data_IF_836725074036
#
_entry.id   IF_836725074036
#
_cell.length_a   1.000
_cell.length_b   1.000
_cell.length_c   1.000
_cell.angle_alpha   90.00
_cell.angle_beta   90.00
_cell.angle_gamma   90.00
#
_symmetry.space_group_name_H-M   'P 1'
#
loop_
_entity.id
_entity.type
_entity.pdbx_description
1 polymer ?
#
# COMPACT_ATOMS: atom_id res chain seq x y z
N UNK A 1 -20.56 -23.38 30.62
CA UNK A 1 -19.86 -22.41 29.95
C UNK A 1 -19.49 -23.59 28.96
N UNK A 2 -20.44 -23.39 28.16
CA UNK A 2 -20.65 -23.36 26.28
C UNK A 2 -19.74 -23.32 25.45
N UNK A 3 -19.13 -24.61 24.57
CA UNK A 3 -18.61 -24.65 24.41
C UNK A 3 -19.32 -24.26 22.79
N UNK A 4 -18.22 -23.50 22.11
CA UNK A 4 -19.11 -22.80 20.65
C UNK A 4 -18.21 -23.80 19.46
N UNK A 5 -19.26 -24.70 18.65
CA UNK A 5 -18.78 -25.54 17.79
C UNK A 5 -17.98 -24.87 16.75
N UNK A 6 -16.82 -25.69 16.79
CA UNK A 6 -16.76 -25.60 14.77
C UNK A 6 -15.84 -24.96 14.34
N UNK A 7 -14.66 -24.25 15.03
CA UNK A 7 -13.61 -23.77 14.26
C UNK A 7 -12.55 -24.93 14.55
N UNK A 8 -12.00 -26.03 13.54
CA UNK A 8 -11.14 -26.69 13.73
C UNK A 8 -9.94 -26.10 13.64
N UNK A 9 -9.26 -25.82 14.24
CA UNK A 9 -7.46 -25.28 14.00
C UNK A 9 -7.11 -26.06 13.37
N UNK A 10 -6.02 -26.24 12.65
CA UNK A 10 -5.09 -26.72 11.75
C UNK A 10 -3.79 -26.29 11.94
N UNK A 11 -2.87 -27.69 12.61
CA UNK A 11 -1.23 -27.51 12.62
C UNK A 11 -0.64 -27.88 11.21
N UNK A 12 0.13 -27.40 10.89
CA UNK A 12 0.84 -27.78 9.69
C UNK A 12 2.39 -28.05 9.77
N UNK A 13 2.40 -29.76 9.72
CA UNK A 13 4.21 -30.00 9.87
C UNK A 13 4.86 -30.01 8.63
N UNK A 14 6.16 -29.53 8.57
CA UNK A 14 6.58 -28.61 7.30
C UNK A 14 7.66 -30.68 6.61
N UNK A 15 7.92 -31.32 8.23
CA UNK A 15 8.78 -32.50 7.39
C UNK A 15 7.69 -33.32 6.74
N UNK A 16 6.23 -33.45 7.38
CA UNK A 16 4.98 -33.87 6.63
C UNK A 16 4.49 -33.46 5.44
N UNK A 17 4.52 -32.45 5.14
CA UNK A 17 3.92 -31.81 4.58
C UNK A 17 2.14 -31.73 4.72
N UNK A 18 1.90 -31.91 5.59
CA UNK A 18 0.79 -32.36 5.76
C UNK A 18 0.08 -31.37 7.01
N UNK A 19 -0.96 -31.02 7.44
CA UNK A 19 -2.23 -30.23 7.56
C UNK A 19 -3.08 -31.41 8.45
N UNK A 20 -2.63 -31.22 9.99
CA UNK A 20 -3.65 -32.14 11.12
C UNK A 20 -4.39 -30.99 12.04
N UNK A 21 -5.31 -31.62 12.75
CA UNK A 21 -6.50 -30.77 13.23
C UNK A 21 -5.56 -31.18 14.96
N UNK A 22 -5.77 -29.51 15.40
CA UNK A 22 -5.03 -29.68 16.37
C UNK A 22 -5.07 -30.59 17.59
N UNK A 23 -6.60 -30.93 17.56
CA UNK A 23 -6.79 -32.56 18.65
C UNK A 23 -5.77 -33.34 18.54
N UNK A 24 -5.11 -33.84 17.51
CA UNK A 24 -4.23 -35.17 16.90
C UNK A 24 -2.89 -34.53 17.15
N UNK A 25 -2.50 -33.48 17.22
CA UNK A 25 -0.91 -32.82 17.98
C UNK A 25 -0.88 -33.00 19.30
N UNK A 26 0.35 -33.89 19.66
CA UNK A 26 0.96 -33.42 21.09
C UNK A 26 1.62 -32.72 21.53
N UNK A 27 0.68 -32.22 22.82
CA UNK A 27 1.46 -30.87 23.52
C UNK A 27 2.84 -31.31 24.37
N UNK A 28 3.43 -30.72 24.02
CA UNK A 28 5.14 -31.10 24.49
C UNK A 28 5.35 -29.40 25.62
N UNK A 29 5.58 -29.74 27.10
CA UNK A 29 5.86 -28.29 27.46
C UNK A 29 7.65 -28.11 27.24
N UNK A 30 7.55 -26.83 26.00
CA UNK A 30 8.86 -26.17 26.45
C UNK A 30 9.06 -24.79 27.35
N UNK A 31 9.55 -25.32 28.22
CA UNK A 31 9.51 -23.67 29.14
C UNK A 31 8.80 -23.28 29.88
N UNK A 32 8.20 -21.75 30.01
CA UNK A 32 6.99 -21.53 30.15
C UNK A 32 5.63 -21.96 29.09
N UNK A 33 6.07 -22.35 28.22
CA UNK A 33 4.98 -22.49 27.11
C UNK A 33 4.37 -24.18 26.55
N UNK A 34 3.31 -24.50 25.68
CA UNK A 34 3.44 -25.11 25.15
C UNK A 34 3.43 -25.28 24.00
N UNK A 35 4.39 -26.20 23.50
CA UNK A 35 4.52 -26.59 22.10
C UNK A 35 3.91 -27.62 21.29
N UNK A 36 2.85 -27.63 20.18
CA UNK A 36 2.26 -29.02 19.52
C UNK A 36 3.78 -29.67 18.44
N UNK A 37 3.56 -30.74 19.28
CA UNK A 37 4.25 -31.77 17.63
C UNK A 37 3.08 -32.60 17.25
N UNK A 38 4.12 -32.98 15.90
CA UNK A 38 3.12 -33.41 14.82
C UNK A 38 2.92 -35.05 15.59
N UNK A 39 1.90 -35.73 14.67
CA UNK A 39 1.68 -37.34 15.71
C UNK A 39 2.43 -38.13 14.68
N UNK A 40 2.64 -38.10 13.51
CA UNK A 40 3.65 -38.83 12.88
C UNK A 40 5.00 -38.90 12.62
N UNK A 41 5.53 -37.63 12.89
CA UNK A 41 7.01 -36.95 12.99
C UNK A 41 7.47 -36.56 14.41
N UNK A 42 6.76 -36.72 14.82
CA UNK A 42 7.29 -35.78 16.33
C UNK A 42 8.09 -33.98 16.46
N UNK A 43 8.03 -33.31 15.06
CA UNK A 43 8.28 -32.22 15.08
C UNK A 43 7.48 -31.25 15.44
N UNK A 44 7.75 -29.92 15.61
CA UNK A 44 7.00 -29.22 16.38
C UNK A 44 6.08 -28.50 14.87
N UNK A 45 5.02 -28.54 15.01
CA UNK A 45 4.14 -27.76 14.64
C UNK A 45 3.31 -26.10 14.34
N UNK A 46 3.45 -25.97 13.01
CA UNK A 46 3.30 -24.33 13.36
C UNK A 46 1.67 -24.29 13.01
N UNK A 47 1.02 -23.06 13.24
CA UNK A 47 -0.39 -23.02 13.05
C UNK A 47 -1.03 -22.70 11.89
N UNK A 48 -2.08 -23.64 11.08
CA UNK A 48 -2.38 -22.84 10.04
C UNK A 48 -3.40 -22.17 10.02
N UNK A 49 -3.27 -21.02 10.34
CA UNK A 49 -3.84 -19.82 9.29
C UNK A 49 -4.25 -20.29 7.99
N UNK A 50 -5.36 -21.07 7.90
CA UNK A 50 -5.95 -21.42 6.87
C UNK A 50 -6.75 -20.03 7.07
N UNK A 51 -6.36 -19.10 5.70
CA UNK A 51 -7.11 -17.93 5.14
C UNK A 51 -8.01 -18.57 4.16
N UNK A 52 -9.21 -18.12 4.07
CA UNK A 52 -9.98 -18.80 2.88
C UNK A 52 -9.67 -18.20 2.25
N UNK A 53 -9.16 -18.37 0.74
CA UNK A 53 -8.70 -17.65 -0.07
C UNK A 53 -9.84 -17.29 -1.51
N UNK A 54 -9.68 -15.97 -0.92
CA UNK A 54 -10.64 -15.23 -1.65
C UNK A 54 -9.99 -14.77 -2.95
N UNK A 55 -10.77 -14.81 -4.13
CA UNK A 55 -9.65 -14.35 -5.55
C UNK A 55 -9.69 -13.02 -5.01
N UNK A 56 -8.16 -12.78 -5.26
CA UNK A 56 -7.56 -11.10 -5.37
C UNK A 56 -8.50 -10.12 -5.55
N UNK A 57 -9.15 -10.92 -6.82
CA UNK A 57 -9.54 -9.65 -6.92
C UNK A 57 -11.24 -8.88 -6.36
N UNK A 58 -11.81 -9.40 -5.85
CA UNK A 58 -12.71 -9.18 -4.91
C UNK A 58 -12.02 -8.62 -3.51
N UNK A 59 -10.94 -8.91 -3.07
CA UNK A 59 -10.21 -7.97 -2.33
C UNK A 59 -9.61 -6.72 -2.72
N UNK A 60 -9.14 -6.80 -3.88
CA UNK A 60 -9.23 -5.25 -4.28
C UNK A 60 -9.87 -4.53 -4.77
N UNK A 61 -10.93 -5.17 -4.95
CA UNK A 61 -12.38 -3.91 -5.17
C UNK A 61 -13.04 -3.54 -4.40
N UNK A 62 -12.58 -4.40 -3.33
CA UNK A 62 -13.19 -3.74 -1.38
C UNK A 62 -12.62 -3.05 -1.17
N UNK A 63 -11.33 -3.11 -1.35
CA UNK A 63 -9.94 -1.53 -0.65
C UNK A 63 -10.11 -1.20 -1.94
N UNK A 64 -10.73 -0.38 -3.07
CA UNK A 64 -11.22 1.07 -3.29
C UNK A 64 -12.46 1.53 -2.19
N UNK A 65 -12.80 1.06 -2.14
CA UNK A 65 -14.27 1.22 -0.70
C UNK A 65 -13.84 1.75 0.53
N UNK A 66 -12.33 1.18 0.79
CA UNK A 66 -12.04 1.26 2.17
C UNK A 66 -11.89 2.82 2.53
N UNK A 67 -11.43 3.83 1.85
CA UNK A 67 -11.27 5.12 2.22
C UNK A 67 -12.61 6.13 2.98
N UNK A 68 -14.18 5.30 2.17
CA UNK A 68 -14.91 5.98 2.47
C UNK A 68 -15.82 5.22 3.38
N UNK A 69 -15.18 4.09 4.04
CA UNK A 69 -15.95 3.16 4.74
C UNK A 69 -15.28 3.23 6.90
N UNK A 70 -16.52 3.71 7.41
CA UNK A 70 -16.70 3.92 8.62
C UNK A 70 -15.74 4.93 8.90
N UNK A 71 -14.68 5.01 10.32
CA UNK A 71 -14.28 5.64 10.69
C UNK A 71 -13.11 6.52 9.62
N UNK A 72 -12.51 5.60 8.71
CA UNK A 72 -11.90 6.16 7.61
C UNK A 72 -12.37 7.12 6.87
N UNK A 73 -13.82 7.21 6.51
CA UNK A 73 -13.75 8.93 6.29
C UNK A 73 -13.49 10.29 6.67
N UNK A 74 -13.47 10.32 8.28
CA UNK A 74 -13.45 11.13 9.02
C UNK A 74 -11.78 11.68 8.89
N UNK A 75 -10.98 10.42 8.22
CA UNK A 75 -9.28 10.36 8.25
C UNK A 75 -9.24 11.21 6.42
N UNK A 76 -9.98 10.53 5.55
CA UNK A 76 -10.09 11.01 4.04
C UNK A 76 -10.61 12.43 4.09
N UNK A 77 -11.15 12.65 4.80
CA UNK A 77 -11.54 14.42 5.29
C UNK A 77 -10.56 15.24 5.78
N UNK A 78 -10.30 14.87 6.94
CA UNK A 78 -9.73 15.51 7.53
C UNK A 78 -8.00 16.20 6.58
N UNK A 79 -7.21 14.66 5.99
CA UNK A 79 -6.22 14.96 4.97
C UNK A 79 -6.39 15.80 4.13
N UNK A 80 -7.57 15.22 3.52
CA UNK A 80 -8.50 16.19 2.01
C UNK A 80 -8.01 17.89 2.21
N UNK A 81 -8.92 18.01 3.26
CA UNK A 81 -8.60 19.39 3.86
C UNK A 81 -7.16 20.15 4.17
N UNK A 82 -6.89 19.03 4.78
CA UNK A 82 -4.99 19.74 5.25
C UNK A 82 -4.37 19.94 3.98
N UNK A 83 -4.28 18.87 3.00
CA UNK A 83 -4.02 18.98 1.87
C UNK A 83 -4.30 19.92 0.73
N UNK A 84 -5.41 20.24 0.66
CA UNK A 84 -6.24 21.45 0.10
C UNK A 84 -5.40 22.65 0.99
N UNK A 85 -5.77 23.06 2.12
CA UNK A 85 -4.88 24.13 2.84
C UNK A 85 -3.96 24.25 2.68
N UNK A 86 -2.69 23.07 2.80
CA UNK A 86 -1.05 23.87 2.46
C UNK A 86 -0.92 23.90 1.07
N UNK A 87 -1.65 23.25 0.24
CA UNK A 87 -1.29 23.52 -1.38
C UNK A 87 -1.62 24.74 -1.67
N UNK A 88 -2.51 25.81 -1.23
CA UNK A 88 -2.29 27.27 -0.69
C UNK A 88 -1.35 27.93 -0.82
N UNK A 89 -0.32 27.23 0.03
CA UNK A 89 0.96 28.12 0.67
C UNK A 89 1.52 27.43 -0.22
N UNK A 90 2.52 28.81 -0.90
CA UNK A 90 3.72 28.62 -2.00
C UNK A 90 5.00 27.49 -1.40
N UNK A 91 5.29 26.83 -2.24
CA UNK A 91 6.37 25.82 -1.92
C UNK A 91 6.65 24.96 -0.84
N UNK A 92 6.96 25.86 -0.15
CA UNK A 92 6.79 24.88 1.45
C UNK A 92 5.60 24.57 1.89
N UNK A 93 4.09 24.62 1.79
CA UNK A 93 2.93 24.22 1.83
C UNK A 93 2.93 23.09 1.19
N UNK A 94 3.39 23.40 -0.47
CA UNK A 94 3.64 21.99 -1.33
C UNK A 94 3.94 20.66 -0.93
N UNK A 95 5.39 20.72 -0.38
CA UNK A 95 6.83 20.21 0.10
C UNK A 95 5.62 19.40 1.33
N UNK A 96 4.94 20.28 2.22
CA UNK A 96 4.38 19.81 3.49
C UNK A 96 3.42 19.14 3.31
N UNK A 97 2.58 19.35 2.23
CA UNK A 97 1.30 18.02 2.19
C UNK A 97 1.42 16.71 1.54
N UNK A 98 2.46 17.17 0.65
CA UNK A 98 2.70 15.92 0.05
C UNK A 98 3.96 15.46 1.10
N UNK A 99 4.59 15.36 1.52
CA UNK A 99 5.51 14.66 2.91
C UNK A 99 4.27 14.10 3.65
N UNK A 100 3.33 15.13 4.70
CA UNK A 100 2.33 14.19 5.04
C UNK A 100 1.54 12.93 4.14
N UNK A 101 1.04 13.26 3.08
CA UNK A 101 0.04 12.94 2.29
C UNK A 101 0.77 11.09 2.33
N UNK A 102 2.20 11.98 1.72
CA UNK A 102 2.83 10.14 1.23
C UNK A 102 3.24 9.48 2.89
N UNK A 103 4.06 10.16 3.77
CA UNK A 103 3.81 9.54 4.82
C UNK A 103 2.56 8.39 5.57
N UNK A 104 1.78 9.23 5.59
CA UNK A 104 0.07 8.49 5.69
C UNK A 104 0.43 7.56 4.46
N UNK A 105 0.11 7.58 3.33
CA UNK A 105 0.03 6.40 2.53
C UNK A 105 1.25 5.45 2.79
N UNK A 106 2.30 5.73 3.59
CA UNK A 106 3.66 4.64 3.87
C UNK A 106 2.71 3.78 5.12
N UNK A 107 2.15 4.42 5.75
CA UNK A 107 1.98 4.07 6.84
C UNK A 107 0.51 2.81 6.65
N UNK A 108 -0.33 3.67 5.45
CA UNK A 108 -1.58 2.34 5.44
C UNK A 108 -0.98 1.35 4.53
N UNK A 109 -0.05 1.27 3.89
CA UNK A 109 0.66 0.29 3.25
C UNK A 109 1.01 -0.61 3.97
N UNK A 110 1.58 0.01 5.22
CA UNK A 110 2.34 -1.24 5.96
C UNK A 110 1.17 -1.81 7.19
N UNK A 111 0.86 -1.18 7.90
CA UNK A 111 -0.37 -1.19 8.98
C UNK A 111 -1.39 -2.05 8.17
N UNK A 112 -2.00 -1.80 6.87
CA UNK A 112 -2.90 -2.93 5.87
C UNK A 112 -1.83 -4.01 5.75
N UNK A 113 -0.70 -4.41 5.20
CA UNK A 113 -0.10 -5.27 4.80
C UNK A 113 -0.23 -6.22 6.25
N UNK A 114 0.04 -5.90 7.71
CA UNK A 114 -0.28 -6.89 8.82
C UNK A 114 -1.67 -6.95 9.21
N UNK A 115 -2.33 -6.34 7.47
CA UNK A 115 -3.78 -6.87 8.20
C UNK A 115 -4.79 -5.94 8.52
N UNK A 116 -4.45 -4.55 9.29
CA UNK A 116 -5.41 -3.51 10.38
C UNK A 116 -6.20 -2.73 8.97
N UNK A 117 -7.45 -2.67 9.45
CA UNK A 117 -8.24 -2.23 8.64
C UNK A 117 -8.75 -0.59 8.82
N UNK A 118 -8.00 -0.73 10.01
CA UNK A 118 -8.20 0.88 10.51
C UNK A 118 -7.42 2.11 9.88
N UNK A 119 -7.75 3.11 9.83
CA UNK A 119 -6.86 4.39 8.98
C UNK A 119 -5.81 4.47 10.49
N UNK A 120 -4.78 4.92 9.82
CA UNK A 120 -4.05 5.54 11.22
C UNK A 120 -4.41 6.56 11.69
N UNK A 121 -4.47 6.71 13.16
CA UNK A 121 -4.99 8.20 13.96
C UNK A 121 -3.81 9.16 13.71
N UNK A 122 -4.15 10.54 13.73
CA UNK A 122 -3.16 11.41 13.99
C UNK A 122 -1.85 11.31 15.41
N UNK A 123 -2.30 10.90 16.22
CA UNK A 123 -1.71 10.58 17.41
C UNK A 123 -0.71 9.69 16.93
N UNK A 124 -0.56 9.05 15.62
CA UNK A 124 0.73 7.93 14.99
C UNK A 124 1.85 9.04 15.02
N UNK A 125 1.70 9.84 14.47
CA UNK A 125 3.01 10.87 13.94
C UNK A 125 3.07 11.72 14.86
N UNK A 126 4.27 11.54 15.89
CA UNK A 126 4.48 12.33 16.66
C UNK A 126 6.09 13.06 16.72
N UNK A 127 6.51 12.63 15.92
CA UNK A 127 8.16 13.12 15.82
C UNK A 127 8.08 13.72 14.27
N UNK A 128 8.61 14.95 13.61
CA UNK A 128 9.56 15.23 12.65
C UNK A 128 10.03 14.13 11.35
N UNK A 129 10.55 12.97 12.38
CA UNK A 129 11.14 12.22 11.22
C UNK A 129 10.05 11.05 10.69
N UNK A 130 8.87 11.27 11.29
CA UNK A 130 7.65 10.27 11.00
C UNK A 130 6.85 10.90 9.69
N UNK A 131 7.64 12.36 9.56
CA UNK A 131 6.88 12.62 7.94
C UNK A 131 7.90 12.91 6.90
N UNK A 132 9.14 12.86 7.82
CA UNK A 132 10.67 13.24 6.98
C UNK A 132 11.00 12.28 5.93
N UNK A 133 10.60 11.14 6.77
CA UNK A 133 11.45 9.45 6.88
C UNK A 133 10.44 9.20 5.61
N UNK A 134 8.99 8.61 5.41
CA UNK A 134 8.29 8.35 4.67
C UNK A 134 8.63 8.87 3.12
N UNK A 135 8.30 10.39 3.30
CA UNK A 135 8.99 11.58 2.23
C UNK A 135 9.64 10.53 1.30
N UNK A 136 11.19 10.99 1.75
CA UNK A 136 12.37 10.58 1.57
C UNK A 136 12.38 8.85 0.94
N UNK A 137 11.73 8.05 1.35
CA UNK A 137 11.47 6.79 0.72
C UNK A 137 10.79 6.79 -0.58
N UNK A 138 9.46 7.77 -0.20
CA UNK A 138 8.58 7.66 -1.76
C UNK A 138 9.20 8.49 -3.28
N UNK A 139 10.49 9.01 -2.71
CA UNK A 139 11.18 9.71 -3.20
C UNK A 139 11.70 9.21 -3.96
N UNK A 140 13.06 8.31 -3.09
CA UNK A 140 13.88 7.24 -3.61
C UNK A 140 13.22 6.27 -4.33
N UNK A 141 11.82 5.70 -3.72
CA UNK A 141 10.95 4.85 -4.70
C UNK A 141 11.17 5.26 -5.87
N UNK A 142 10.71 6.38 -6.65
CA UNK A 142 10.39 7.04 -8.04
C UNK A 142 11.92 7.42 -8.61
N UNK A 143 13.40 6.84 -8.12
CA UNK A 143 14.90 7.16 -8.59
C UNK A 143 14.89 5.59 -9.92
N UNK A 144 14.78 5.23 -9.24
CA UNK A 144 15.17 3.72 -10.58
C UNK A 144 13.96 3.67 -11.58
N UNK A 145 12.45 3.12 -10.90
CA UNK A 145 10.98 3.63 -11.84
C UNK A 145 11.59 4.75 -12.84
N UNK A 146 12.00 5.94 -12.62
CA UNK A 146 11.93 6.74 -13.58
C UNK A 146 12.98 7.45 -14.52
N UNK A 147 14.28 6.50 -14.16
CA UNK A 147 15.31 7.09 -15.06
C UNK A 147 15.57 6.92 -16.68
N UNK A 148 15.02 6.07 -17.28
CA UNK A 148 14.47 5.90 -18.36
C UNK A 148 13.72 7.31 -19.10
N UNK A 149 13.18 7.49 -18.52
CA UNK A 149 12.30 8.85 -18.73
C UNK A 149 13.04 10.48 -18.15
N UNK A 150 14.18 10.50 -17.03
CA UNK A 150 14.61 11.11 -17.11
C UNK A 150 16.14 10.94 -18.25
N UNK A 151 16.90 9.95 -18.85
CA UNK A 151 17.31 9.72 -20.16
C UNK A 151 16.36 10.36 -21.11
N UNK A 152 15.23 10.50 -21.52
CA UNK A 152 14.73 10.68 -22.39
C UNK A 152 14.76 12.53 -22.59
N UNK A 153 14.94 13.28 -21.70
CA UNK A 153 15.22 14.79 -21.58
C UNK A 153 16.10 14.97 -22.25
N UNK A 154 17.47 13.84 -22.29
CA UNK A 154 18.75 14.30 -23.08
C UNK A 154 19.36 13.72 -24.93
N UNK A 155 17.83 12.91 -24.67
CA UNK A 155 17.36 12.06 -25.90
C UNK A 155 16.76 13.22 -26.86
N UNK A 156 17.41 12.35 -28.19
CA UNK A 156 16.77 13.94 -29.60
C UNK A 156 15.90 12.62 -30.51
N UNK A 157 15.26 13.24 -31.51
CA UNK A 157 14.64 12.32 -32.50
C UNK A 157 13.98 11.03 -32.37
N UNK A 158 14.13 10.06 -32.92
CA UNK A 158 13.24 8.28 -32.51
C UNK A 158 13.65 8.08 -31.15
N UNK A 159 14.88 8.25 -30.54
CA UNK A 159 15.04 7.54 -29.20
C UNK A 159 14.47 8.55 -28.21
N UNK A 160 14.15 9.92 -28.18
CA UNK A 160 13.81 10.11 -27.33
C UNK A 160 11.94 9.13 -27.44
N UNK A 161 11.01 9.15 -28.23
CA UNK A 161 9.88 8.79 -28.06
C UNK A 161 9.70 7.56 -27.48
N UNK A 162 10.90 6.35 -27.78
CA UNK A 162 11.28 5.43 -27.32
C UNK A 162 11.63 5.37 -25.88
N UNK A 163 12.40 6.13 -25.52
CA UNK A 163 12.50 6.33 -24.06
C UNK A 163 11.20 6.90 -22.97
N UNK A 164 10.05 7.70 -24.21
CA UNK A 164 9.02 8.38 -23.10
C UNK A 164 8.07 6.91 -23.29
N UNK A 165 8.05 6.39 -24.24
CA UNK A 165 6.51 5.25 -24.76
C UNK A 165 7.32 3.98 -23.39
N UNK A 166 8.50 3.59 -23.87
CA UNK A 166 8.87 2.36 -23.12
C UNK A 166 9.52 2.66 -21.68
N UNK A 167 9.84 3.90 -21.21
CA UNK A 167 10.27 4.06 -20.16
C UNK A 167 8.64 4.42 -19.40
N UNK A 168 7.96 4.96 -19.78
CA UNK A 168 7.18 5.22 -19.30
C UNK A 168 5.98 4.10 -18.32
N UNK A 169 6.00 2.94 -19.66
CA UNK A 169 5.46 1.80 -19.15
C UNK A 169 6.25 1.10 -18.23
N UNK A 170 7.59 0.98 -18.47
CA UNK A 170 8.65 0.73 -17.38
C UNK A 170 8.25 1.65 -15.69
N UNK A 171 8.22 2.82 -16.11
CA UNK A 171 7.72 3.46 -14.66
C UNK A 171 6.77 3.42 -13.75
N UNK A 172 5.15 3.45 -15.07
CA UNK A 172 4.17 2.22 -14.22
C UNK A 172 4.40 1.12 -13.68
N UNK A 173 4.98 0.40 -14.43
CA UNK A 173 4.93 -1.31 -13.96
C UNK A 173 5.90 -1.43 -13.01
N UNK A 174 6.89 -0.58 -12.53
CA UNK A 174 8.10 -0.62 -11.27
C UNK A 174 7.76 0.09 -10.40
N UNK A 175 7.01 1.28 -10.32
CA UNK A 175 6.65 1.86 -9.36
C UNK A 175 5.87 1.22 -8.02
N UNK A 176 4.66 0.86 -8.80
CA UNK A 176 4.19 -0.26 -7.31
C UNK A 176 4.66 -1.23 -6.57
N UNK A 177 6.01 -1.84 -7.06
CA UNK A 177 6.96 -2.41 -6.06
C UNK A 177 7.67 -2.00 -5.84
N UNK A 178 8.49 -0.67 -6.05
CA UNK A 178 9.46 0.18 -5.39
C UNK A 178 8.82 0.75 -4.27
N UNK A 179 7.78 1.38 -4.41
CA UNK A 179 6.87 1.46 -2.92
C UNK A 179 6.46 0.59 -1.93
N UNK A 180 6.12 -0.80 -2.58
CA UNK A 180 6.29 -1.79 -1.52
C UNK A 180 7.53 -2.20 -1.06
N UNK A 181 8.12 -2.30 -1.84
CA UNK A 181 9.78 -2.68 -1.46
C UNK A 181 10.42 -1.45 -0.12
N UNK A 182 10.06 -0.24 -0.28
CA UNK A 182 10.45 0.63 0.39
C UNK A 182 9.21 0.37 1.68
N UNK A 183 8.23 0.26 1.83
CA UNK A 183 7.30 0.22 2.56
C UNK A 183 7.76 -0.63 3.83
N UNK A 184 8.23 -1.71 2.82
CA UNK A 184 8.44 -3.29 4.27
C UNK A 184 9.63 -2.81 4.10
N UNK A 185 10.91 -2.32 3.48
CA UNK A 185 12.34 -2.49 3.84
C UNK A 185 12.96 -1.38 4.87
N UNK A 186 12.04 -0.59 5.35
CA UNK A 186 12.47 0.63 6.60
C UNK A 186 13.62 0.92 6.23
N UNK A 187 14.40 0.73 4.95
CA UNK A 187 15.80 1.09 5.15
C UNK A 187 15.80 2.09 3.45
N UNK A 188 16.67 3.00 3.23
CA UNK A 188 16.39 3.84 2.41
C UNK A 188 17.52 3.19 1.13
N UNK A 189 18.25 2.51 1.67
CA UNK A 189 19.24 1.77 0.60
C UNK A 189 18.77 0.41 -0.36
N UNK A 190 17.38 -0.05 0.38
CA UNK A 190 16.08 -0.96 -0.44
C UNK A 190 15.88 0.03 -1.70
N UNK A 191 15.40 1.06 -1.20
CA UNK A 191 14.83 1.97 -2.32
C UNK A 191 15.41 2.13 -3.37
N UNK A 192 16.92 2.19 -3.77
CA UNK A 192 17.90 2.09 -4.60
C UNK A 192 18.52 0.81 -5.19
N UNK A 193 18.18 0.04 -4.43
CA UNK A 193 18.19 -1.79 -4.95
C UNK A 193 17.23 -2.01 -5.65
N UNK A 194 17.28 -2.02 -7.40
CA UNK A 194 16.42 -3.25 -7.97
C UNK A 194 16.16 -4.32 -7.49
N UNK A 195 17.00 -5.35 -6.98
CA UNK A 195 16.62 -6.33 -6.69
C UNK A 195 15.36 -6.97 -6.00
N UNK A 196 15.21 -6.85 -4.99
CA UNK A 196 13.74 -6.55 -4.28
C UNK A 196 12.52 -6.52 -5.43
N UNK A 197 12.36 -4.99 -6.02
CA UNK A 197 11.77 -4.75 -7.10
C UNK A 197 11.34 -5.94 -7.54
N UNK A 198 11.98 -6.28 -8.50
CA UNK A 198 12.34 -7.40 -9.48
C UNK A 198 12.27 -8.47 -8.88
N UNK A 199 12.28 -8.70 -8.00
CA UNK A 199 11.97 -10.06 -6.86
C UNK A 199 10.50 -10.26 -6.21
N UNK A 200 9.67 -9.04 -5.95
CA UNK A 200 8.57 -8.94 -5.71
C UNK A 200 7.83 -8.93 -7.36
N UNK A 201 8.28 -8.68 -8.42
CA UNK A 201 7.17 -9.18 -9.65
C UNK A 201 7.17 -10.41 -10.44
N UNK A 202 8.63 -10.76 -10.42
CA UNK A 202 8.87 -12.40 -10.90
C UNK A 202 8.22 -13.31 -10.09
N UNK A 203 7.84 -13.05 -8.09
CA UNK A 203 7.51 -14.27 -7.67
C UNK A 203 6.13 -14.51 -8.04
N UNK A 204 5.14 -13.45 -8.18
CA UNK A 204 3.52 -13.08 -8.19
C UNK A 204 3.31 -12.23 -9.55
N UNK A 205 3.65 -12.68 -10.99
CA UNK A 205 3.77 -11.79 -11.97
C UNK A 205 2.27 -11.51 -12.20
N UNK A 206 0.86 -12.40 -11.91
CA UNK A 206 -0.37 -12.48 -12.31
C UNK A 206 -0.98 -11.39 -11.65
N UNK A 207 -0.62 -11.48 -10.42
CA UNK A 207 -1.17 -10.37 -9.43
C UNK A 207 -0.78 -9.46 -9.20
N UNK A 208 0.78 -8.97 -10.06
CA UNK A 208 0.85 -7.92 -10.01
C UNK A 208 0.32 -7.18 -10.95
N UNK A 209 0.12 -7.98 -12.17
CA UNK A 209 0.06 -7.24 -13.20
C UNK A 209 -1.63 -6.55 -13.41
N UNK A 210 -2.79 -7.56 -12.55
CA UNK A 210 -4.13 -6.99 -12.09
C UNK A 210 -3.91 -5.90 -11.27
N UNK A 211 -2.76 -5.99 -10.56
CA UNK A 211 -3.05 -4.48 -9.76
C UNK A 211 -1.95 -3.51 -9.87
N UNK A 212 -1.19 -3.71 -11.06
CA UNK A 212 -0.50 -2.35 -11.91
C UNK A 212 -1.62 -2.29 -13.08
N UNK A 213 -2.36 -2.75 -13.53
CA UNK A 213 -3.52 -2.41 -14.51
C UNK A 213 -4.54 -1.49 -13.43
N UNK A 214 -5.09 -1.87 -12.22
CA UNK A 214 -5.90 -1.17 -11.48
C UNK A 214 -5.42 0.00 -10.74
N UNK A 215 -4.42 0.33 -10.66
CA UNK A 215 -3.65 1.12 -9.85
C UNK A 215 -3.00 2.56 -10.59
N UNK A 216 -3.04 1.67 -12.14
CA UNK A 216 -3.14 2.67 -13.43
C UNK A 216 -4.11 2.92 -14.15
N UNK A 217 -5.60 2.18 -13.67
CA UNK A 217 -6.75 3.07 -13.91
C UNK A 217 -7.07 3.86 -12.71
N UNK A 218 -6.82 3.55 -11.78
CA UNK A 218 -7.02 4.87 -10.38
C UNK A 218 -6.34 6.22 -10.72
N UNK A 219 -5.08 5.99 -11.51
CA UNK A 219 -4.66 6.88 -11.84
C UNK A 219 -4.72 7.38 -13.13
N UNK A 220 -5.38 7.33 -14.06
CA UNK A 220 -6.49 7.95 -14.86
C UNK A 220 -7.53 8.42 -14.81
N UNK A 221 -8.32 7.55 -13.96
CA UNK A 221 -9.24 8.17 -13.00
C UNK A 221 -9.29 9.54 -12.33
N UNK A 222 -8.16 9.47 -11.51
CA UNK A 222 -7.52 10.83 -10.65
C UNK A 222 -7.72 11.36 -12.13
N UNK A 223 -6.59 11.84 -13.11
CA UNK A 223 -6.49 12.82 -14.05
C UNK A 223 -7.49 13.23 -14.59
N UNK A 224 -8.65 11.81 -15.19
CA UNK A 224 -9.80 12.95 -15.51
C UNK A 224 -10.64 13.63 -14.54
N UNK A 225 -10.95 13.13 -13.77
CA UNK A 225 -11.27 13.93 -12.26
C UNK A 225 -10.49 15.08 -12.12
N UNK A 226 -9.12 15.29 -11.87
CA UNK A 226 -8.99 16.30 -12.27
C UNK A 226 -8.81 17.57 -12.98
N UNK A 227 -9.05 16.88 -14.28
CA UNK A 227 -8.72 17.91 -15.37
C UNK A 227 -10.67 18.71 -15.72
N UNK A 228 -11.15 17.58 -15.34
CA UNK A 228 -12.99 17.60 -14.82
C UNK A 228 -13.01 19.09 -14.03
N UNK A 229 -12.24 19.46 -12.56
CA UNK A 229 -12.50 20.53 -12.22
C UNK A 229 -11.81 21.50 -12.38
N UNK A 230 -10.98 21.40 -13.21
CA UNK A 230 -9.72 22.29 -13.51
C UNK A 230 -10.81 23.06 -14.57
N UNK A 231 -11.36 22.22 -15.25
CA UNK A 231 -12.44 23.03 -16.67
C UNK A 231 -13.26 23.76 -15.95
N UNK A 232 -14.18 23.15 -14.63
CA UNK A 232 -15.56 23.48 -14.16
C UNK A 232 -14.77 24.52 -13.44
N UNK A 233 -13.89 24.67 -12.91
CA UNK A 233 -13.72 26.08 -11.99
C UNK A 233 -12.96 27.06 -12.92
N UNK A 234 -12.59 26.58 -14.06
CA UNK A 234 -12.09 27.51 -15.13
C UNK A 234 -13.27 28.49 -15.99
N UNK A 235 -14.46 27.60 -15.81
CA UNK A 235 -15.61 28.16 -16.59
C UNK A 235 -16.00 28.87 -15.68
N UNK A 236 -16.43 28.83 -14.22
CA UNK A 236 -17.09 28.80 -13.24
C UNK A 236 -16.81 30.17 -12.82
N UNK A 237 -15.33 29.83 -13.17
CA UNK A 237 -14.49 31.14 -12.19
C UNK A 237 -14.82 32.73 -12.49
N UNK A 238 -15.11 32.74 -13.93
CA UNK A 238 -15.50 34.11 -14.91
C UNK A 238 -16.71 34.28 -14.08
N UNK A 239 -17.66 34.04 -14.48
CA UNK A 239 -19.09 34.62 -13.86
C UNK A 239 -19.15 34.43 -12.65
N UNK A 240 -18.93 33.79 -11.71
CA UNK A 240 -19.43 33.28 -10.44
C UNK A 240 -18.11 32.75 -9.66
N UNK A 241 -17.48 33.70 -9.32
CA UNK A 241 -15.82 33.13 -8.45
C UNK A 241 -15.98 33.09 -7.28
N UNK A 242 -16.87 33.44 -6.29
CA UNK A 242 -17.83 33.27 -5.35
C UNK A 242 -18.49 31.26 -4.79
N UNK A 243 -18.58 31.36 -5.96
CA UNK A 243 -19.07 29.40 -6.15
C UNK A 243 -17.84 28.96 -6.43
N UNK A 244 -16.87 29.45 -7.84
CA UNK A 244 -15.95 28.38 -7.91
C UNK A 244 -15.02 27.92 -6.97
N UNK A 245 -14.49 29.11 -6.40
CA UNK A 245 -13.71 28.60 -5.05
C UNK A 245 -13.74 27.36 -4.23
N UNK A 246 -15.15 27.54 -3.30
CA UNK A 246 -15.41 26.32 -2.54
C UNK A 246 -15.01 25.09 -3.33
N UNK A 247 -16.01 24.81 -4.62
CA UNK A 247 -15.85 23.95 -5.12
C UNK A 247 -14.72 23.03 -5.59
N UNK A 248 -13.97 24.30 -6.35
CA UNK A 248 -12.47 23.76 -6.12
C UNK A 248 -11.83 23.17 -4.85
N UNK A 249 -11.64 23.84 -4.07
CA UNK A 249 -11.70 23.36 -2.38
C UNK A 249 -11.54 22.22 -2.19
N UNK A 250 -13.18 21.91 -2.29
CA UNK A 250 -13.81 20.18 -1.77
C UNK A 250 -13.62 19.66 -2.82
N UNK A 251 -13.73 20.08 -4.01
CA UNK A 251 -12.57 18.61 -5.29
C UNK A 251 -10.98 18.45 -4.97
N UNK A 252 -10.51 19.68 -4.37
CA UNK A 252 -8.80 18.93 -4.46
C UNK A 252 -8.82 18.40 -3.20
N UNK A 253 -9.65 18.45 -2.27
CA UNK A 253 -9.70 17.88 -0.90
C UNK A 253 -10.45 16.11 -1.61
N UNK A 254 -11.44 16.36 -2.13
CA UNK A 254 -11.81 14.83 -1.88
C UNK A 254 -11.00 14.20 -3.19
N UNK A 255 -10.06 14.50 -3.74
CA UNK A 255 -9.03 14.03 -4.62
C UNK A 255 -7.94 12.93 -3.70
N UNK A 256 -7.89 13.30 -2.46
CA UNK A 256 -7.15 12.44 -1.61
C UNK A 256 -7.65 11.10 -1.56
N UNK A 257 -8.82 10.80 -2.15
CA UNK A 257 -9.22 9.14 -2.11
C UNK A 257 -8.55 8.27 -3.16
N UNK A 258 -8.40 8.59 -4.44
CA UNK A 258 -7.38 7.98 -4.95
C UNK A 258 -6.08 7.74 -4.03
N UNK A 259 -5.16 8.43 -4.54
CA UNK A 259 -3.99 7.78 -3.62
C UNK A 259 -4.00 7.12 -2.27
N UNK A 260 -5.35 7.24 -1.36
CA UNK A 260 -5.72 6.27 -0.08
C UNK A 260 -5.98 4.88 -0.63
N UNK A 261 -6.91 4.65 -1.71
CA UNK A 261 -7.14 3.71 -2.40
C UNK A 261 -6.27 2.89 -3.17
N UNK A 262 -5.31 3.67 -3.78
CA UNK A 262 -4.13 3.00 -4.11
C UNK A 262 -2.96 2.30 -2.79
N UNK A 263 -3.14 3.21 -2.35
CA UNK A 263 -2.20 2.61 -0.70
C UNK A 263 -2.83 1.33 -0.54
N UNK A 264 -4.38 1.17 -0.37
CA UNK A 264 -4.81 0.23 0.42
C UNK A 264 -4.95 -0.58 -0.79
N UNK A 265 -5.11 -0.84 -2.12
CA UNK A 265 -4.93 -1.76 -3.09
C UNK A 265 -3.40 -2.46 -3.24
N UNK A 266 -2.01 -1.83 -2.41
CA UNK A 266 -0.86 -2.20 -2.73
C UNK A 266 -1.18 -2.84 -1.30
N UNK A 267 -1.60 -2.58 -0.16
CA UNK A 267 -1.41 -3.03 1.25
C UNK A 267 -2.19 -4.45 1.48
N UNK A 268 -2.93 -4.69 0.13
CA UNK A 268 -3.95 -5.87 0.13
C UNK A 268 -2.72 -6.56 -0.81
N UNK A 269 -2.71 -6.41 -1.57
CA UNK A 269 -1.94 -6.87 -2.47
C UNK A 269 -0.58 -7.93 -1.80
N UNK A 270 -0.04 -6.96 -0.73
CA UNK A 270 1.41 -7.33 0.03
C UNK A 270 0.98 -8.39 0.98
N UNK A 271 -0.28 -8.44 1.93
CA UNK A 271 -1.19 -9.31 2.66
C UNK A 271 -1.45 -10.46 2.23
N UNK A 272 -2.12 -10.25 0.86
CA UNK A 272 -2.37 -11.63 0.42
C UNK A 272 -1.40 -12.60 -0.41
N UNK A 273 -0.06 -12.14 -0.72
CA UNK A 273 1.09 -12.68 -1.00
C UNK A 273 2.50 -12.53 -0.12
N UNK A 274 2.24 -12.30 1.09
CA UNK A 274 3.49 -12.07 2.01
C UNK A 274 4.25 -13.31 2.36
N UNK A 275 3.60 -14.97 2.10
CA UNK A 275 4.01 -15.91 2.08
C UNK A 275 5.08 -15.97 0.75
N UNK A 276 4.86 -15.56 -0.33
CA UNK A 276 5.57 -15.85 -1.42
C UNK A 276 6.45 -14.59 -1.49
N UNK A 277 6.17 -13.45 -0.94
CA UNK A 277 7.43 -12.55 -0.99
C UNK A 277 8.32 -13.00 0.18
N UNK A 278 7.76 -13.91 1.06
CA UNK A 278 9.39 -14.30 2.63
C UNK A 278 8.84 -13.08 3.10
N UNK A 279 8.11 -12.33 3.22
CA UNK A 279 7.97 -11.61 4.20
C UNK A 279 7.79 -12.36 5.68
N UNK A 280 8.72 -12.71 6.69
CA UNK A 280 7.80 -12.92 7.66
C UNK A 280 7.34 -11.97 8.52
N UNK A 281 6.25 -12.29 9.20
CA UNK A 281 5.30 -11.82 9.71
C UNK A 281 5.95 -10.72 10.45
N UNK A 282 6.31 -8.95 10.23
CA UNK A 282 6.45 -8.12 10.95
C UNK A 282 6.83 -8.10 12.29
N UNK A 283 7.77 -8.44 13.04
CA UNK A 283 7.70 -8.25 14.80
C UNK A 283 6.84 -6.74 15.00
N UNK A 284 5.29 -7.58 15.76
CA UNK A 284 4.54 -6.23 16.49
C UNK A 284 5.66 -5.49 17.25
N UNK A 285 5.60 -3.93 16.50
CA UNK A 285 5.76 -2.59 17.00
C UNK A 285 5.59 -2.36 18.45
N UNK A 286 4.24 -3.13 19.03
CA UNK A 286 3.98 -2.67 20.36
C UNK A 286 5.30 -3.15 21.61
N UNK A 287 6.29 -3.69 20.97
CA UNK A 287 7.48 -4.01 22.14
C UNK A 287 8.42 -2.64 21.67
N UNK A 288 8.22 -1.60 21.12
CA UNK A 288 9.07 -0.45 21.06
C UNK A 288 8.39 0.15 22.02
#
# INVERSE_FOLDING_TARGET
MTSTPGVTSLRYCRRCEADYPESACRAVAAGSGTLLVCPSCGMVTGEVVRRVERPLWSELVEALKWPAKGDNVATWLALGIGVAVFARVPMVGGLLSLGALWSYLFVVVQRGARGEEHAPAAADFQSWWDITLPLLQGVTALVIPSLPLVAALFASGPLRVVLLVLGGLWAVALLPAAVASTAYGGSFGRALNPLPMIALVSRIPRDYAVTVALLGALTLAWLCARGITLGLVGVLGRPLPVLAFPLGFAAEAAMVYFPLAMARVMAVLLRERAEELGIERLPDLSTR
#
